data_IF_818379560843
#
_entry.id   IF_818379560843
#
_cell.length_a   1.000
_cell.length_b   1.000
_cell.length_c   1.000
_cell.angle_alpha   90.00
_cell.angle_beta   90.00
_cell.angle_gamma   90.00
#
_symmetry.space_group_name_H-M   'P 1'
#
loop_
_entity.id
_entity.type
_entity.pdbx_description
1 polymer ?
#
# COMPACT_ATOMS: atom_id res chain seq x y z
N UNK A 1 11.59 11.85 -1.11
CA UNK A 1 11.72 10.76 -0.49
C UNK A 1 12.43 11.18 0.74
N UNK A 2 13.52 11.62 0.69
CA UNK A 2 14.21 12.01 2.23
C UNK A 2 13.77 13.07 2.93
N UNK A 3 12.79 13.79 2.59
CA UNK A 3 11.84 14.83 3.15
C UNK A 3 10.59 14.00 3.92
N UNK A 4 10.33 13.45 2.91
CA UNK A 4 9.01 12.65 3.68
C UNK A 4 9.30 11.46 4.29
N UNK A 5 10.78 10.64 4.77
CA UNK A 5 10.99 9.96 5.84
C UNK A 5 11.16 11.09 6.88
N UNK A 6 11.55 12.05 7.00
CA UNK A 6 11.48 13.10 8.05
C UNK A 6 10.68 13.19 9.10
N UNK A 7 9.94 13.58 7.59
CA UNK A 7 8.07 13.63 8.19
C UNK A 7 7.50 12.68 8.72
N UNK A 8 7.54 11.56 8.60
CA UNK A 8 7.12 10.29 8.85
C UNK A 8 8.01 9.53 10.20
N UNK A 9 9.32 9.74 10.49
CA UNK A 9 9.88 10.14 11.45
C UNK A 9 9.10 11.12 12.74
N UNK A 10 9.07 11.90 12.37
CA UNK A 10 8.54 13.51 13.28
C UNK A 10 7.30 12.64 13.78
N UNK A 11 6.29 11.66 12.95
CA UNK A 11 5.15 11.18 13.19
C UNK A 11 5.11 10.31 14.19
N UNK A 12 6.00 9.46 13.67
CA UNK A 12 5.91 8.22 14.83
C UNK A 12 6.71 8.59 15.93
N UNK A 13 8.00 9.40 16.06
CA UNK A 13 7.89 9.73 17.53
C UNK A 13 7.26 10.25 17.97
N UNK A 14 5.61 10.62 17.68
CA UNK A 14 5.02 11.92 18.41
C UNK A 14 3.07 10.43 18.63
N UNK A 15 3.45 9.59 17.92
CA UNK A 15 2.62 8.50 18.44
C UNK A 15 2.34 7.73 19.34
N UNK A 16 1.54 7.61 20.10
CA UNK A 16 0.92 6.80 21.51
C UNK A 16 0.41 5.17 20.85
N UNK A 17 0.03 5.42 19.48
CA UNK A 17 -1.33 4.09 19.53
C UNK A 17 -0.34 3.13 18.81
N UNK A 18 -0.25 1.62 19.47
CA UNK A 18 1.03 0.73 18.84
C UNK A 18 0.44 0.40 17.74
N UNK A 19 -0.66 0.51 16.87
CA UNK A 19 -0.67 0.02 15.85
C UNK A 19 -0.92 1.39 14.75
N UNK A 20 -0.73 2.53 15.10
CA UNK A 20 0.07 3.24 14.20
C UNK A 20 1.52 3.51 14.26
N UNK A 21 1.80 2.98 15.15
CA UNK A 21 3.76 3.25 15.63
C UNK A 21 4.13 2.12 14.72
N UNK A 22 3.86 0.83 14.46
CA UNK A 22 4.03 -0.30 13.78
C UNK A 22 3.84 -0.23 12.61
N UNK A 23 2.87 0.63 12.02
CA UNK A 23 2.33 1.09 11.15
C UNK A 23 3.33 2.39 10.27
N UNK A 24 3.79 2.95 10.73
CA UNK A 24 4.70 3.91 10.69
C UNK A 24 5.80 3.50 10.97
N UNK A 25 6.65 2.91 11.41
CA UNK A 25 7.87 1.62 11.44
C UNK A 25 8.25 0.86 10.50
N UNK A 26 6.67 0.37 9.72
CA UNK A 26 7.15 -0.73 8.11
C UNK A 26 7.28 0.77 7.21
N UNK A 27 6.26 1.56 7.31
CA UNK A 27 6.24 2.67 6.29
C UNK A 27 8.13 3.32 6.22
N UNK A 28 8.22 4.08 7.35
CA UNK A 28 9.88 4.26 7.35
C UNK A 28 10.82 3.36 6.37
N UNK A 29 11.16 2.33 7.04
CA UNK A 29 11.78 1.51 6.96
C UNK A 29 11.55 0.50 5.52
N UNK A 30 10.41 0.42 5.18
CA UNK A 30 10.02 0.34 3.54
C UNK A 30 10.76 1.80 2.84
N UNK A 31 10.30 3.01 2.93
CA UNK A 31 10.87 4.12 2.32
C UNK A 31 12.45 4.01 2.42
N UNK A 32 13.49 3.87 3.20
CA UNK A 32 14.59 3.62 3.39
C UNK A 32 15.16 2.75 2.96
N UNK A 33 14.39 1.57 2.93
CA UNK A 33 15.24 0.06 1.62
C UNK A 33 14.83 0.31 0.24
N UNK A 34 13.87 0.92 0.51
CA UNK A 34 13.59 1.54 -1.53
C UNK A 34 14.38 2.13 -2.03
N UNK A 35 14.73 3.25 -0.98
CA UNK A 35 16.16 4.41 -1.45
C UNK A 35 17.16 3.68 -1.63
N UNK A 36 17.97 2.65 -0.58
CA UNK A 36 18.71 1.93 -0.70
C UNK A 36 19.21 1.23 -2.13
N UNK A 37 17.96 0.10 -2.31
CA UNK A 37 17.70 -0.51 -3.73
C UNK A 37 17.69 0.00 -4.86
N UNK A 38 17.04 1.56 -5.05
CA UNK A 38 17.26 2.53 -5.78
C UNK A 38 19.06 2.96 -6.18
N UNK A 39 19.50 3.19 -5.24
CA UNK A 39 20.71 3.72 -5.31
C UNK A 39 21.65 2.43 -5.84
N UNK A 40 21.48 1.01 -5.19
CA UNK A 40 22.51 -0.02 -5.38
C UNK A 40 22.06 -0.03 -7.32
N UNK A 41 20.67 0.29 -7.49
CA UNK A 41 20.50 -0.26 -9.04
C UNK A 41 21.13 0.80 -9.84
N UNK A 42 21.67 1.90 -8.95
CA UNK A 42 21.83 3.05 -10.13
C UNK A 42 22.97 3.33 -9.91
N UNK A 43 24.22 2.33 -9.16
CA UNK A 43 25.58 2.14 -9.27
C UNK A 43 25.68 1.00 -10.10
N UNK A 44 24.89 0.17 -9.81
CA UNK A 44 24.90 -1.70 -10.76
C UNK A 44 24.90 -0.69 -12.16
N UNK A 45 23.50 -0.18 -12.38
CA UNK A 45 23.38 0.08 -14.32
C UNK A 45 24.84 0.98 -14.62
N UNK A 46 25.54 2.04 -13.73
CA UNK A 46 26.14 2.55 -14.37
C UNK A 46 27.94 1.76 -14.29
N UNK A 47 28.00 0.64 -13.70
CA UNK A 47 29.41 0.09 -13.33
C UNK A 47 29.06 -0.94 -15.00
N UNK A 48 27.82 -1.27 -14.60
CA UNK A 48 27.93 -2.67 -15.56
C UNK A 48 28.58 -2.89 -16.89
N UNK A 49 27.98 -1.96 -17.65
CA UNK A 49 28.59 -1.61 -19.17
C UNK A 49 30.04 -1.66 -19.12
N UNK A 50 31.22 -0.81 -17.76
CA UNK A 50 31.81 -0.56 -17.97
C UNK A 50 32.93 -2.37 -17.68
N UNK A 51 32.37 -2.83 -16.69
CA UNK A 51 32.93 -4.28 -16.19
C UNK A 51 32.88 -5.55 -17.51
N UNK A 52 31.93 -4.95 -18.28
CA UNK A 52 31.02 -5.84 -19.34
C UNK A 52 32.53 -5.58 -20.70
N UNK A 53 32.78 -4.48 -20.62
CA UNK A 53 33.49 -3.61 -21.52
C UNK A 53 35.29 -4.10 -21.68
N UNK A 54 35.39 -4.59 -20.39
CA UNK A 54 36.87 -4.43 -19.67
C UNK A 54 36.78 -6.33 -20.22
N UNK A 55 35.88 -6.97 -19.70
CA UNK A 55 35.67 -8.36 -19.41
C UNK A 55 35.80 -9.11 -21.46
N UNK A 56 34.81 -8.28 -22.16
CA UNK A 56 35.11 -8.48 -23.63
C UNK A 56 36.46 -8.31 -23.99
N UNK A 57 37.12 -6.92 -23.38
CA UNK A 57 38.32 -6.97 -23.96
C UNK A 57 40.04 -7.55 -23.77
N UNK A 58 39.70 -8.16 -22.38
CA UNK A 58 40.41 -9.04 -21.96
C UNK A 58 39.80 -10.79 -21.71
N UNK A 59 39.28 -11.28 -22.58
CA UNK A 59 38.90 -12.24 -23.10
C UNK A 59 37.99 -13.12 -21.61
N UNK A 60 37.87 -12.76 -20.74
CA UNK A 60 37.37 -13.26 -19.21
C UNK A 60 36.12 -13.64 -18.87
N UNK A 61 35.31 -13.79 -20.06
CA UNK A 61 33.46 -13.77 -20.26
C UNK A 61 33.51 -14.92 -19.49
N UNK A 62 34.17 -16.09 -19.77
CA UNK A 62 33.99 -17.38 -18.96
C UNK A 62 33.96 -17.47 -17.23
N UNK A 63 34.36 -16.33 -16.90
CA UNK A 63 35.14 -16.25 -15.19
C UNK A 63 33.66 -15.76 -14.66
N UNK A 64 33.17 -14.41 -15.28
CA UNK A 64 31.90 -13.77 -15.51
C UNK A 64 30.56 -14.44 -15.57
N UNK A 65 30.78 -15.67 -16.20
CA UNK A 65 29.80 -16.88 -16.60
C UNK A 65 29.61 -17.61 -15.41
N UNK A 66 30.80 -17.74 -14.88
CA UNK A 66 30.78 -19.00 -13.67
C UNK A 66 30.61 -18.55 -12.56
N UNK A 67 31.28 -17.21 -12.73
CA UNK A 67 30.58 -15.85 -10.98
C UNK A 67 28.83 -16.02 -10.59
N UNK A 68 28.21 -16.08 -12.37
CA UNK A 68 26.58 -16.08 -12.36
C UNK A 68 26.11 -17.30 -11.79
N UNK A 69 26.68 -18.19 -12.55
CA UNK A 69 26.05 -19.41 -12.14
C UNK A 69 26.02 -19.86 -10.41
N UNK A 70 26.98 -19.10 -10.11
CA UNK A 70 27.49 -19.29 -8.60
C UNK A 70 26.27 -18.80 -8.00
N UNK A 71 25.77 -17.18 -8.38
CA UNK A 71 25.01 -16.90 -7.36
C UNK A 71 24.21 -16.75 -7.63
N UNK A 72 23.50 -17.47 -9.29
CA UNK A 72 22.35 -18.22 -9.18
C UNK A 72 22.36 -19.54 -8.37
N UNK A 73 23.06 -20.12 -8.11
CA UNK A 73 23.24 -21.50 -7.42
C UNK A 73 22.94 -21.50 -6.10
N UNK A 74 23.40 -20.41 -5.41
CA UNK A 74 23.01 -19.50 -3.83
C UNK A 74 21.42 -19.02 -3.54
N UNK A 75 20.92 -19.03 -4.05
CA UNK A 75 19.26 -18.76 -4.26
C UNK A 75 18.74 -19.54 -3.08
N UNK A 76 18.64 -18.92 -1.75
CA UNK A 76 18.30 -19.32 -0.66
C UNK A 76 16.61 -18.51 -1.00
N UNK A 77 15.77 -19.62 -0.25
CA UNK A 77 14.30 -18.88 -0.02
C UNK A 77 14.39 -18.12 1.13
N UNK A 78 13.89 -16.61 0.51
CA UNK A 78 13.51 -15.75 1.43
C UNK A 78 13.44 -16.32 2.94
N UNK A 79 13.54 -16.57 3.91
CA UNK A 79 13.25 -16.31 5.46
C UNK A 79 12.22 -15.40 5.35
N UNK A 80 11.08 -15.73 6.53
CA UNK A 80 9.88 -14.72 6.86
C UNK A 80 9.90 -13.26 7.09
N UNK A 81 11.51 -12.83 7.74
CA UNK A 81 11.96 -11.46 7.68
C UNK A 81 12.27 -11.14 6.58
N UNK A 82 12.92 -11.51 5.71
CA UNK A 82 13.44 -11.35 4.35
C UNK A 82 12.41 -11.17 3.50
N UNK A 83 11.21 -12.03 3.61
CA UNK A 83 9.55 -11.82 2.50
C UNK A 83 9.14 -11.04 2.92
N UNK A 84 9.52 -10.17 4.32
CA UNK A 84 8.50 -8.83 4.85
C UNK A 84 9.24 -7.77 4.97
N UNK A 85 10.71 -7.55 4.69
CA UNK A 85 11.42 -6.92 4.18
C UNK A 85 11.06 -6.51 2.70
N UNK A 86 11.53 -7.73 2.25
CA UNK A 86 11.04 -7.23 0.89
C UNK A 86 9.66 -6.38 0.55
N UNK A 87 8.48 -7.33 1.39
CA UNK A 87 7.56 -6.50 1.08
C UNK A 87 6.97 -5.36 1.47
N UNK A 88 7.24 -4.77 2.10
CA UNK A 88 7.71 -3.51 2.66
C UNK A 88 8.58 -2.46 1.17
N UNK A 89 9.34 -2.83 1.76
CA UNK A 89 10.13 -2.31 0.17
C UNK A 89 9.44 -1.97 -0.84
N UNK A 90 8.91 -2.73 -1.30
CA UNK A 90 8.17 -3.10 -2.73
C UNK A 90 6.68 -2.29 -2.13
N UNK A 91 5.97 -1.98 -1.37
CA UNK A 91 4.93 -1.46 -1.09
C UNK A 91 5.12 0.29 -0.99
N UNK A 92 6.53 0.35 -0.16
CA UNK A 92 6.92 1.85 -0.56
C UNK A 92 7.44 2.35 -2.04
N UNK A 93 7.61 1.64 -2.46
CA UNK A 93 8.05 1.26 -4.12
C UNK A 93 7.04 1.45 -5.17
N UNK A 94 5.84 1.10 -4.79
CA UNK A 94 4.18 1.35 -5.11
C UNK A 94 3.74 2.55 -4.40
N UNK A 95 4.23 3.15 -3.80
CA UNK A 95 3.59 4.47 -2.73
C UNK A 95 2.20 3.93 -1.96
N UNK A 96 2.07 2.36 -1.61
CA UNK A 96 1.62 2.61 -0.55
C UNK A 96 2.00 2.57 0.81
N UNK A 97 1.25 3.13 1.67
CA UNK A 97 1.68 3.48 3.03
C UNK A 97 0.45 2.91 3.80
N UNK A 98 0.76 1.63 5.02
CA UNK A 98 0.46 0.88 5.93
C UNK A 98 -0.21 2.05 6.61
N UNK A 99 -0.10 2.75 7.18
CA UNK A 99 -0.55 3.86 8.01
C UNK A 99 -1.44 4.23 7.53
N UNK A 100 -1.50 5.14 6.08
CA UNK A 100 -2.88 5.76 5.30
C UNK A 100 -3.87 4.76 5.56
N UNK A 101 -3.21 3.44 5.20
CA UNK A 101 -4.65 2.38 4.67
C UNK A 101 -5.13 2.42 6.18
N UNK A 102 -4.45 2.10 7.09
CA UNK A 102 -5.23 1.93 8.49
C UNK A 102 -5.62 2.75 9.23
N UNK A 103 -5.10 4.36 8.91
CA UNK A 103 -6.05 5.35 9.27
C UNK A 103 -7.64 5.60 8.34
N UNK A 104 -7.65 5.00 7.21
CA UNK A 104 -8.58 5.35 6.18
C UNK A 104 -9.42 3.85 6.87
N UNK A 105 -9.18 2.88 7.01
CA UNK A 105 -9.99 1.88 7.53
C UNK A 105 -11.00 2.16 9.22
N UNK A 106 -10.11 2.71 10.00
CA UNK A 106 -10.61 3.41 11.11
C UNK A 106 -11.80 4.15 10.90
N UNK A 107 -11.49 5.59 9.83
CA UNK A 107 -12.42 6.15 9.24
C UNK A 107 -13.74 5.47 8.48
N UNK A 108 -13.42 4.60 7.27
CA UNK A 108 -14.46 4.14 6.97
C UNK A 108 -15.48 3.09 7.90
N UNK A 109 -14.80 2.46 9.75
CA UNK A 109 -15.10 2.01 10.08
C UNK A 109 -16.33 2.50 11.28
N UNK A 110 -15.80 3.94 11.77
CA UNK A 110 -16.43 4.92 12.57
C UNK A 110 -17.59 5.30 11.69
N UNK A 111 -17.99 5.40 10.08
CA UNK A 111 -18.88 5.85 9.44
C UNK A 111 -19.69 5.04 9.41
N UNK A 112 -19.62 3.21 8.87
CA UNK A 112 -20.36 1.92 8.96
C UNK A 112 -21.49 1.75 10.72
N UNK A 113 -20.69 2.63 11.66
CA UNK A 113 -21.13 2.20 13.22
C UNK A 113 -22.31 3.81 13.33
N UNK A 114 -21.78 5.04 13.00
CA UNK A 114 -22.66 5.96 12.62
C UNK A 114 -23.68 5.81 12.20
N UNK A 115 -24.07 5.64 10.84
CA UNK A 115 -24.82 5.22 10.14
C UNK A 115 -25.81 3.99 10.76
N UNK A 116 -25.41 2.96 11.14
CA UNK A 116 -26.05 1.98 12.24
C UNK A 116 -26.82 2.35 13.52
N UNK A 117 -26.52 3.48 14.00
CA UNK A 117 -26.73 4.33 15.14
C UNK A 117 -28.07 4.91 15.13
N UNK A 118 -27.86 5.72 14.07
CA UNK A 118 -29.47 6.83 13.12
C UNK A 118 -30.26 5.67 12.25
N UNK A 119 -30.29 4.64 12.17
CA UNK A 119 -31.12 4.14 11.74
C UNK A 119 -31.75 3.18 12.90
N UNK A 120 -31.30 2.62 14.28
CA UNK A 120 -31.75 2.02 15.38
C UNK A 120 -32.40 3.01 16.03
N UNK A 121 -32.65 4.20 15.95
CA UNK A 121 -32.93 5.57 16.88
C UNK A 121 -34.17 5.76 16.21
N UNK A 122 -34.79 5.18 15.14
CA UNK A 122 -35.87 5.60 14.92
C UNK A 122 -37.19 4.83 15.03
N UNK A 123 -38.07 5.66 16.15
CA UNK A 123 -38.81 5.10 17.37
C UNK A 123 -39.95 5.17 15.89
N UNK A 124 -40.03 3.57 15.79
CA UNK A 124 -41.65 2.96 15.33
C UNK A 124 -43.29 3.68 15.90
N UNK A 125 -43.03 4.89 15.64
CA UNK A 125 -43.93 6.02 15.83
C UNK A 125 -45.28 5.49 14.74
N UNK A 126 -46.30 4.87 14.97
CA UNK A 126 -47.61 4.74 14.07
C UNK A 126 -48.05 6.03 14.20
N UNK A 127 -48.35 6.40 12.82
CA UNK A 127 -49.12 7.31 12.71
C UNK A 127 -50.37 6.80 12.00
N UNK A 128 -51.29 5.61 11.67
CA UNK A 128 -52.42 6.15 11.08
C UNK A 128 -52.98 7.05 10.56
N UNK A 129 -52.92 7.66 9.32
CA UNK A 129 -54.13 8.83 9.23
C UNK A 129 -54.19 8.68 7.82
N UNK A 130 -55.95 7.48 7.86
CA UNK A 130 -56.35 7.35 6.52
C UNK A 130 -57.10 8.96 6.37
N UNK A 131 -56.92 9.63 5.33
CA UNK A 131 -57.84 10.14 4.94
C UNK A 131 -58.03 10.04 3.22
N UNK A 132 -59.03 9.59 2.89
CA UNK A 132 -59.21 9.42 1.14
C UNK A 132 -60.33 10.41 1.07
N UNK A 133 -59.74 11.14 -0.46
CA UNK A 133 -61.15 10.97 -1.21
C UNK A 133 -60.97 10.72 -2.56
N UNK A 134 -61.78 10.09 -3.15
CA UNK A 134 -62.12 9.74 -4.48
C UNK A 134 -61.64 11.12 -5.44
N UNK A 135 -61.71 10.65 -6.71
CA UNK A 135 -61.91 11.25 -7.78
C UNK A 135 -61.90 10.44 -9.54
N UNK A 136 -62.53 9.83 -9.34
CA UNK A 136 -63.04 9.28 -10.72
C UNK A 136 -62.43 9.27 -11.66
N UNK A 137 -62.80 7.86 -12.47
CA UNK A 137 -62.32 7.21 -13.91
C UNK A 137 -62.72 8.06 -15.07
N UNK A 138 -61.90 8.12 -16.07
CA UNK A 138 -62.28 8.57 -17.28
C UNK A 138 -61.52 7.76 -18.39
N UNK A 139 -61.88 6.27 -19.19
CA UNK A 139 -60.90 6.10 -19.63
C UNK A 139 -61.45 7.15 -21.32
N UNK A 140 -60.27 7.14 -22.56
CA UNK A 140 -61.04 7.52 -23.68
C UNK A 140 -60.06 7.05 -24.24
N UNK A 141 -60.18 6.12 -25.35
CA UNK A 141 -59.72 5.59 -26.57
C UNK A 141 -60.16 6.98 -27.83
N UNK A 142 -58.90 6.72 -28.74
CA UNK A 142 -59.16 7.11 -30.25
C UNK A 142 -57.89 8.31 -30.27
N UNK A 143 -57.39 8.24 -30.90
CA UNK A 143 -56.63 7.44 -32.60
C UNK A 143 -55.51 7.04 -33.08
#
# INVERSE_FOLDING_TARGET
>A
MVQEIKELQVKLDATDDEDEQRALEEDVTGKILWLCWCGICAEVDQLLPEVVDYCRREGCMIGLSEVGCIIAGTRTEPNDDRAHLQRIMLDAGAGTSKYQLLLAARAAEQVKWSSTAILRNTPLGTQETILGTSSQIHSTLAF
#
